data_IF_783894008008
#
_entry.id   IF_783894008008
#
_cell.length_a   1.000
_cell.length_b   1.000
_cell.length_c   1.000
_cell.angle_alpha   90.00
_cell.angle_beta   90.00
_cell.angle_gamma   90.00
#
_symmetry.space_group_name_H-M   'P 1'
#
loop_
_entity.id
_entity.type
_entity.pdbx_description
1 polymer ?
#
# COMPACT_ATOMS: atom_id res chain seq x y z
N UNK A 1 19.49 9.44 3.69
CA UNK A 1 18.51 10.05 4.70
C UNK A 1 17.15 9.06 4.23
N UNK A 2 16.75 8.87 5.23
CA UNK A 2 15.11 7.95 4.51
C UNK A 2 13.83 8.96 5.42
N UNK A 3 13.09 9.22 4.97
CA UNK A 3 11.87 10.54 4.90
C UNK A 3 10.56 9.29 4.46
N UNK A 4 9.44 9.44 5.99
CA UNK A 4 8.32 9.05 5.70
C UNK A 4 7.49 10.04 6.17
N UNK A 5 5.73 9.83 6.52
CA UNK A 5 4.91 10.61 6.90
C UNK A 5 4.64 10.19 8.41
N UNK A 6 5.61 9.29 9.03
CA UNK A 6 5.69 8.74 10.14
C UNK A 6 7.11 9.14 11.04
N UNK A 7 7.50 10.28 12.10
CA UNK A 7 8.50 10.06 12.15
C UNK A 7 9.54 8.64 13.17
N UNK A 8 8.69 8.08 13.11
CA UNK A 8 9.10 6.68 13.95
C UNK A 8 9.56 5.53 12.84
N UNK A 9 9.17 5.95 11.41
CA UNK A 9 8.85 4.99 10.80
C UNK A 9 10.41 5.33 9.76
N UNK A 10 10.49 6.77 9.83
CA UNK A 10 11.34 7.33 8.88
C UNK A 10 12.90 7.21 10.00
N UNK A 11 12.59 6.87 11.29
CA UNK A 11 14.00 6.33 12.11
C UNK A 11 14.47 4.69 11.78
N UNK A 12 13.13 4.07 11.38
CA UNK A 12 13.34 2.67 11.73
C UNK A 12 14.10 2.12 10.51
N UNK A 13 13.99 2.73 9.17
CA UNK A 13 14.76 2.71 8.00
C UNK A 13 16.06 3.84 7.81
N UNK A 14 16.47 4.58 8.97
CA UNK A 14 17.70 5.11 9.06
C UNK A 14 18.58 4.46 9.74
N UNK A 15 17.70 3.46 10.85
CA UNK A 15 18.42 2.38 11.68
C UNK A 15 19.13 1.55 10.69
N UNK A 16 18.62 1.38 9.75
CA UNK A 16 18.94 0.12 8.95
C UNK A 16 19.94 0.53 7.64
N UNK A 17 19.78 1.79 7.52
CA UNK A 17 20.97 2.32 6.77
C UNK A 17 22.36 2.43 7.68
N UNK A 18 22.31 2.97 8.96
CA UNK A 18 23.08 2.77 10.05
C UNK A 18 24.19 1.43 10.15
N UNK A 19 22.84 0.53 10.33
CA UNK A 19 23.50 -1.33 10.07
C UNK A 19 23.78 -1.34 8.94
N UNK A 20 24.32 -0.78 8.05
CA UNK A 20 25.14 -1.22 6.84
C UNK A 20 24.27 -1.79 5.60
N UNK A 21 22.66 -1.50 5.60
CA UNK A 21 21.45 -2.18 4.98
C UNK A 21 21.72 -0.95 3.32
N UNK A 22 21.38 -1.53 2.75
CA UNK A 22 20.74 -0.52 1.50
C UNK A 22 19.91 0.47 1.45
N UNK A 23 19.16 1.33 0.24
CA UNK A 23 18.55 1.64 0.10
C UNK A 23 16.90 1.22 0.17
N UNK A 24 16.88 -0.29 -0.41
CA UNK A 24 15.85 -0.81 -0.78
C UNK A 24 15.78 -1.41 1.11
N UNK A 25 16.86 -2.04 1.56
CA UNK A 25 16.47 -2.60 2.81
C UNK A 25 15.80 -0.83 4.38
N UNK A 26 16.10 -0.07 3.93
CA UNK A 26 15.77 0.89 4.46
C UNK A 26 14.28 1.18 4.21
N UNK A 27 13.92 1.03 3.10
CA UNK A 27 12.52 1.34 2.40
C UNK A 27 11.23 0.27 2.72
N UNK A 28 12.10 -1.10 3.07
CA UNK A 28 11.47 -2.15 3.59
C UNK A 28 10.91 -1.98 5.05
N UNK A 29 11.89 -1.77 5.68
CA UNK A 29 11.89 -0.97 7.27
C UNK A 29 10.94 -0.07 7.53
N UNK A 30 11.22 0.54 6.50
CA UNK A 30 10.26 1.64 7.15
C UNK A 30 8.63 1.77 6.53
N UNK A 31 8.58 0.57 5.40
CA UNK A 31 7.30 0.22 5.12
C UNK A 31 6.30 -0.66 6.31
N UNK A 32 7.48 -1.49 6.77
CA UNK A 32 6.61 -2.46 7.58
C UNK A 32 6.64 -1.29 8.89
N UNK A 33 7.57 -0.55 9.39
CA UNK A 33 7.19 0.53 10.45
C UNK A 33 5.93 1.12 10.29
N UNK A 34 5.64 1.39 8.94
CA UNK A 34 4.77 2.20 8.72
C UNK A 34 2.76 1.58 8.82
N UNK A 35 2.98 0.56 8.80
CA UNK A 35 2.07 -0.60 8.60
C UNK A 35 1.31 -0.94 10.24
N UNK A 36 2.27 -0.10 11.21
CA UNK A 36 2.22 -0.37 12.62
C UNK A 36 1.52 0.67 13.07
N UNK A 37 2.53 2.44 13.15
CA UNK A 37 2.71 3.75 13.33
C UNK A 37 1.37 4.31 12.26
N UNK A 38 1.23 3.97 11.21
CA UNK A 38 0.21 4.68 10.29
C UNK A 38 -0.81 3.77 9.20
N UNK A 39 -1.64 2.76 10.35
CA UNK A 39 -2.23 1.80 9.82
C UNK A 39 -3.29 2.21 8.65
N UNK A 40 -4.02 3.52 8.89
CA UNK A 40 -5.23 3.69 8.05
C UNK A 40 -4.47 4.35 7.21
N UNK A 41 -3.31 4.43 6.37
CA UNK A 41 -2.24 4.40 4.97
C UNK A 41 -2.09 3.31 4.37
N UNK A 42 -1.33 2.68 5.00
CA UNK A 42 -0.14 1.49 4.93
C UNK A 42 -0.36 0.73 5.49
N UNK A 43 -0.26 -0.30 4.88
CA UNK A 43 -0.68 -1.95 4.98
C UNK A 43 -0.04 -2.91 4.54
N UNK A 44 0.20 -4.54 4.81
CA UNK A 44 0.69 -5.58 4.49
C UNK A 44 -0.23 -5.94 3.22
N UNK A 45 -1.86 -5.61 3.35
CA UNK A 45 -2.65 -6.15 2.50
C UNK A 45 -2.82 -5.43 1.63
N UNK A 46 -2.36 -4.40 1.15
CA UNK A 46 -2.75 -2.57 0.30
C UNK A 46 -2.02 -3.06 -1.10
N UNK A 47 -1.88 -2.22 -1.38
CA UNK A 47 -1.61 -2.04 -3.27
C UNK A 47 -0.56 -1.01 -3.18
N UNK A 48 0.69 -0.66 -4.30
CA UNK A 48 0.93 0.10 -4.81
C UNK A 48 2.23 0.09 -5.90
N UNK A 49 3.03 1.24 -5.51
CA UNK A 49 4.27 1.27 -6.89
C UNK A 49 5.10 1.42 -6.06
N UNK A 50 6.42 0.86 -6.90
CA UNK A 50 7.78 1.12 -6.20
C UNK A 50 8.80 1.41 -6.92
N UNK A 51 8.87 2.80 -6.85
CA UNK A 51 10.34 3.37 -8.28
C UNK A 51 11.75 2.91 -8.30
N UNK A 52 12.24 2.30 -8.30
CA UNK A 52 14.07 1.86 -8.16
C UNK A 52 14.94 2.64 -8.97
N UNK A 53 15.74 3.70 -7.72
CA UNK A 53 17.04 3.67 -9.49
C UNK A 53 18.25 3.11 -8.78
N UNK A 54 18.73 2.11 -9.23
CA UNK A 54 20.22 1.32 -8.97
C UNK A 54 21.35 2.07 -9.03
N UNK A 55 22.62 1.58 -8.10
CA UNK A 55 23.81 2.12 -8.28
C UNK A 55 24.55 2.60 -9.90
N UNK A 56 24.03 2.12 -10.76
CA UNK A 56 24.11 1.40 -11.82
C UNK A 56 24.00 2.60 -12.68
N UNK A 57 22.84 3.13 -12.25
CA UNK A 57 21.79 4.35 -13.47
C UNK A 57 20.65 3.54 -13.70
N UNK A 58 20.20 2.22 -13.50
CA UNK A 58 19.44 1.47 -14.08
C UNK A 58 18.18 1.89 -13.06
N UNK A 59 16.88 2.42 -14.09
CA UNK A 59 15.65 2.78 -13.34
C UNK A 59 14.56 1.74 -13.89
N UNK A 60 14.34 0.61 -12.39
CA UNK A 60 12.53 0.44 -12.92
C UNK A 60 11.66 -0.03 -11.77
N UNK A 61 10.67 -0.33 -11.87
CA UNK A 61 9.08 -0.10 -11.34
C UNK A 61 8.51 -1.31 -11.23
N UNK A 62 7.98 -1.29 -9.80
CA UNK A 62 7.80 -2.40 -9.28
C UNK A 62 5.29 -2.45 -9.10
N UNK A 63 5.17 -3.00 -9.35
CA UNK A 63 3.47 -2.59 -9.68
C UNK A 63 3.22 -3.63 -8.47
N UNK A 64 2.88 -3.95 -7.98
CA UNK A 64 1.99 -4.36 -6.99
C UNK A 64 0.12 -3.81 -6.60
N UNK A 65 -0.06 -3.36 -7.55
CA UNK A 65 -1.35 -3.08 -7.66
C UNK A 65 -2.21 -4.16 -7.56
N UNK A 66 -3.15 -4.40 -6.70
CA UNK A 66 -4.29 -5.21 -6.49
C UNK A 66 -5.11 -5.61 -7.76
N UNK A 67 -5.24 -6.63 -8.13
CA UNK A 67 -6.19 -7.74 -9.09
C UNK A 67 -7.76 -8.02 -8.84
N UNK A 68 -8.49 -7.65 -9.41
CA UNK A 68 -9.68 -7.64 -9.01
C UNK A 68 -10.04 -9.64 -9.03
N UNK A 69 -10.56 -10.26 -8.07
CA UNK A 69 -10.95 -11.73 -7.77
C UNK A 69 -11.75 -12.09 -8.58
N UNK A 70 -11.12 -13.69 -8.77
CA UNK A 70 -11.71 -14.22 -10.19
C UNK A 70 -13.14 -14.34 -10.33
N UNK A 71 -13.74 -13.91 -8.91
CA UNK A 71 -15.15 -14.48 -9.14
C UNK A 71 -15.74 -13.12 -9.40
N UNK A 72 -15.42 -11.80 -8.92
CA UNK A 72 -16.17 -10.41 -9.29
C UNK A 72 -16.67 -10.84 -10.77
N UNK A 73 -17.63 -10.23 -10.83
CA UNK A 73 -18.35 -9.74 -11.78
C UNK A 73 -19.23 -8.07 -12.11
N UNK A 74 -19.29 -7.78 -13.23
CA UNK A 74 -20.08 -6.46 -13.20
C UNK A 74 -20.79 -5.86 -12.74
N UNK A 75 -21.54 -6.77 -12.77
CA UNK A 75 -22.95 -6.62 -12.07
C UNK A 75 -23.24 -7.22 -10.26
N UNK A 76 -21.98 -7.74 -9.50
CA UNK A 76 -21.56 -8.06 -8.40
C UNK A 76 -22.24 -6.90 -7.52
N UNK A 77 -22.34 -5.28 -7.04
CA UNK A 77 -22.70 -4.63 -6.45
C UNK A 77 -23.51 -3.41 -7.57
N UNK A 78 -25.14 -3.66 -6.65
CA UNK A 78 -25.61 -2.79 -7.31
C UNK A 78 -26.10 -1.50 -6.71
N UNK A 79 -25.52 -0.36 -7.55
CA UNK A 79 -25.68 0.86 -6.63
C UNK A 79 -26.99 1.43 -6.37
N UNK A 80 -26.88 2.49 -4.99
CA UNK A 80 -28.17 3.19 -4.93
C UNK A 80 -28.37 4.34 -5.97
N UNK A 81 -29.33 4.93 -6.51
CA UNK A 81 -29.23 5.92 -7.57
C UNK A 81 -29.02 6.84 -6.69
N UNK A 82 -28.73 8.24 -7.39
CA UNK A 82 -28.32 9.52 -6.50
C UNK A 82 -27.04 9.27 -5.21
N UNK A 83 -26.84 8.12 -4.67
CA UNK A 83 -26.21 8.31 -4.10
C UNK A 83 -24.67 8.45 -4.06
N UNK A 84 -23.73 9.37 -3.59
CA UNK A 84 -22.23 9.87 -3.76
C UNK A 84 -21.18 9.26 -3.24
N UNK A 85 -22.07 8.22 -1.99
CA UNK A 85 -21.00 7.45 -1.21
C UNK A 85 -20.36 6.08 -1.83
N UNK A 86 -21.15 5.92 -3.14
CA UNK A 86 -20.98 4.66 -3.66
C UNK A 86 -21.57 3.46 -2.85
N UNK A 87 -22.52 3.80 -2.17
CA UNK A 87 -23.36 2.86 -1.53
C UNK A 87 -23.81 1.70 -2.59
N UNK A 88 -23.80 0.26 -1.80
CA UNK A 88 -24.93 -0.40 -2.57
C UNK A 88 -25.88 -1.40 -1.93
N UNK A 89 -27.10 -1.68 -2.26
CA UNK A 89 -28.28 -2.20 -1.92
C UNK A 89 -27.81 -3.51 -1.08
N UNK A 90 -27.57 -3.41 0.45
CA UNK A 90 -27.82 -4.21 1.34
C UNK A 90 -26.50 -4.02 2.13
N UNK A 91 -25.34 -3.19 1.59
CA UNK A 91 -24.44 -2.56 2.16
C UNK A 91 -23.32 -3.63 1.39
N UNK A 92 -23.46 -4.16 0.81
CA UNK A 92 -22.15 -5.58 0.01
C UNK A 92 -20.96 -5.09 -0.06
N UNK A 93 -20.53 -3.75 -0.47
CA UNK A 93 -19.46 -3.43 -0.81
C UNK A 93 -18.51 -3.35 0.60
N UNK A 94 -19.32 -2.78 2.12
CA UNK A 94 -18.55 -3.26 3.00
C UNK A 94 -18.84 -4.38 4.21
N UNK A 95 -19.50 -5.17 3.66
CA UNK A 95 -19.70 -6.43 4.43
C UNK A 95 -19.06 -7.98 3.68
N UNK A 96 -19.23 -7.29 2.08
CA UNK A 96 -18.70 -8.35 1.41
C UNK A 96 -19.92 -8.71 0.48
N UNK A 97 -19.36 -9.41 -0.82
CA UNK A 97 -20.18 -9.86 -1.81
C UNK A 97 -20.09 -11.34 -1.76
N UNK A 98 -21.17 -12.03 -0.84
CA UNK A 98 -20.87 -13.59 -0.72
C UNK A 98 -21.86 -13.99 0.47
#
# INVERSE_FOLDING_TARGET
>A
MVTSNHPLASLAGNEILVLGGNAVDAAIATMFALSVVEPMMTTIFGAGFINIRLADGTCTTIDNYATVPRRASADMFEPIPGNLDNDVVGGLNSTGYL
#
